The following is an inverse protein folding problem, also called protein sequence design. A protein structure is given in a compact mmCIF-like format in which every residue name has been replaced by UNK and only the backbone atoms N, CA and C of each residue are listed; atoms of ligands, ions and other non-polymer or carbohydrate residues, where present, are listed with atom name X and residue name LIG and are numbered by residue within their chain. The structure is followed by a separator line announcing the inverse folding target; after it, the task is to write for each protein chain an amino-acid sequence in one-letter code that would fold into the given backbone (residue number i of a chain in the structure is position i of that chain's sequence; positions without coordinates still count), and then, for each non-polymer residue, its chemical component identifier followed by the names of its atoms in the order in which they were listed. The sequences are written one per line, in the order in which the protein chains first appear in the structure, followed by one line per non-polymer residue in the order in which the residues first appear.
data_IF_076386813928
#
_entry.id   IF_076386813928
#
_cell.length_a   1.000
_cell.length_b   1.000
_cell.length_c   1.000
_cell.angle_alpha   90.00
_cell.angle_beta   90.00
_cell.angle_gamma   90.00
#
_symmetry.space_group_name_H-M   'P 1'
#
loop_
_entity.id
_entity.type
_entity.pdbx_description
1 polymer ?
#
# COMPACT_ATOMS: atom_id res chain seq x y z
N UNK A 1 -31.84 57.83 18.99
CA UNK A 1 -32.17 57.05 17.73
C UNK A 1 -32.15 55.83 18.92
N UNK A 2 -33.22 54.75 17.45
CA UNK A 2 -34.37 54.33 17.70
C UNK A 2 -33.92 52.83 18.11
N UNK A 3 -34.39 52.11 19.46
CA UNK A 3 -35.23 51.13 19.29
C UNK A 3 -34.56 49.91 18.71
N UNK A 4 -34.83 48.53 19.56
CA UNK A 4 -34.82 46.62 19.32
C UNK A 4 -33.89 46.60 18.35
N UNK A 5 -34.04 44.79 19.49
CA UNK A 5 -34.35 43.75 18.34
C UNK A 5 -32.68 42.93 18.46
N UNK A 6 -32.26 41.73 18.65
CA UNK A 6 -33.31 40.78 19.01
C UNK A 6 -32.22 39.51 19.17
N UNK A 7 -32.67 38.47 20.61
CA UNK A 7 -32.23 36.91 20.47
C UNK A 7 -32.05 36.16 18.91
N UNK A 8 -30.63 35.77 18.68
CA UNK A 8 -31.50 34.49 17.63
C UNK A 8 -30.09 33.31 18.17
N UNK A 9 -30.19 32.25 19.10
CA UNK A 9 -29.40 31.20 19.01
C UNK A 9 -29.56 30.44 17.79
N UNK A 10 -27.94 29.95 17.62
CA UNK A 10 -28.01 28.65 17.00
C UNK A 10 -26.67 27.72 16.86
N UNK A 11 -26.61 26.77 17.59
CA UNK A 11 -26.28 25.63 18.10
C UNK A 11 -25.09 25.00 16.57
N UNK A 12 -24.01 25.30 16.86
CA UNK A 12 -23.14 24.29 15.90
C UNK A 12 -21.97 23.98 16.80
N UNK A 13 -22.58 22.91 17.96
CA UNK A 13 -21.93 21.97 18.41
C UNK A 13 -21.37 21.35 17.06
N UNK A 14 -20.44 21.56 16.36
CA UNK A 14 -19.57 20.79 15.62
C UNK A 14 -19.39 19.81 16.09
N UNK A 15 -20.17 18.48 16.02
CA UNK A 15 -19.18 16.95 16.03
C UNK A 15 -18.19 17.24 15.79
N UNK A 16 -16.72 17.29 15.74
CA UNK A 16 -16.09 16.41 15.83
C UNK A 16 -16.18 14.85 15.75
N UNK A 17 -16.90 14.74 14.78
CA UNK A 17 -16.94 13.31 14.37
C UNK A 17 -15.56 13.14 13.41
N UNK A 18 -14.45 12.74 14.67
CA UNK A 18 -13.35 12.31 14.57
C UNK A 18 -13.27 11.41 13.81
N UNK A 19 -13.04 11.19 12.94
CA UNK A 19 -12.67 10.09 11.54
C UNK A 19 -11.57 9.27 12.62
N UNK A 20 -11.95 8.19 12.79
CA UNK A 20 -11.52 7.26 12.96
C UNK A 20 -10.56 7.05 12.72
N UNK A 21 -9.71 6.72 12.98
CA UNK A 21 -8.00 7.09 13.36
C UNK A 21 -7.27 5.94 13.10
N UNK A 22 -8.30 4.59 12.77
CA UNK A 22 -8.31 3.26 12.53
C UNK A 22 -7.69 2.65 11.34
N UNK A 23 -6.33 3.82 10.88
CA UNK A 23 -5.75 3.02 10.15
C UNK A 23 -4.20 3.19 9.68
N UNK A 24 -3.92 3.73 11.00
CA UNK A 24 -2.63 4.02 11.52
C UNK A 24 -1.75 2.75 11.81
N UNK A 25 -2.41 1.36 11.86
CA UNK A 25 -1.79 0.09 12.57
C UNK A 25 -1.79 -1.20 11.31
N UNK A 26 -2.62 -0.45 10.09
CA UNK A 26 -2.32 -1.60 8.78
C UNK A 26 -1.07 -1.44 8.34
N UNK A 27 -0.91 -3.18 8.51
CA UNK A 27 0.83 -3.34 7.73
C UNK A 27 0.86 -4.30 6.32
N UNK A 28 1.30 -3.68 4.96
CA UNK A 28 1.43 -4.50 4.15
C UNK A 28 1.90 -5.44 4.36
N UNK A 29 2.37 -6.75 4.66
CA UNK A 29 2.95 -7.92 4.92
C UNK A 29 3.07 -8.96 2.84
N UNK A 30 4.27 -8.77 2.70
CA UNK A 30 4.91 -9.22 1.56
C UNK A 30 5.99 -10.31 2.02
N UNK A 31 4.64 -11.65 1.64
CA UNK A 31 5.91 -13.01 1.69
C UNK A 31 6.29 -13.39 0.57
N UNK A 32 7.66 -13.67 0.45
CA UNK A 32 7.88 -14.59 -1.23
C UNK A 32 8.76 -15.68 -0.50
N UNK A 33 8.16 -16.74 -1.06
CA UNK A 33 8.32 -18.42 -0.59
C UNK A 33 8.87 -18.76 -2.05
N UNK A 34 9.25 -17.85 -3.07
CA UNK A 34 9.77 -18.28 -4.74
C UNK A 34 11.67 -18.12 -3.75
N UNK A 35 12.83 -18.81 -4.76
CA UNK A 35 13.88 -18.56 -5.02
C UNK A 35 14.59 -16.95 -5.20
N UNK A 36 13.45 -16.33 -5.87
CA UNK A 36 13.68 -14.56 -6.48
C UNK A 36 13.82 -13.60 -5.51
N UNK A 37 14.47 -12.87 -5.82
CA UNK A 37 14.16 -11.20 -5.10
C UNK A 37 13.04 -10.45 -6.01
N UNK A 38 12.05 -9.89 -4.87
CA UNK A 38 11.20 -9.15 -5.39
C UNK A 38 11.47 -7.80 -4.87
N UNK A 39 10.50 -6.90 -5.28
CA UNK A 39 10.65 -5.68 -5.57
C UNK A 39 9.27 -4.82 -5.93
N UNK A 40 8.70 -3.84 -5.02
CA UNK A 40 7.52 -2.79 -5.88
C UNK A 40 8.04 -1.76 -6.22
N UNK A 41 7.25 -0.98 -7.18
CA UNK A 41 7.71 -0.08 -7.52
C UNK A 41 6.40 0.37 -7.85
N UNK A 42 6.04 1.86 -6.79
CA UNK A 42 5.54 2.80 -7.01
C UNK A 42 5.26 4.49 -7.86
N UNK A 43 4.81 4.41 -9.15
CA UNK A 43 5.35 5.56 -9.86
C UNK A 43 7.03 5.84 -9.91
N UNK A 44 7.70 6.64 -9.88
CA UNK A 44 9.52 5.96 -9.95
C UNK A 44 9.91 5.93 -8.60
N UNK A 45 9.68 5.33 -7.27
CA UNK A 45 10.06 4.79 -6.55
C UNK A 45 10.10 3.70 -6.32
N UNK A 46 11.30 2.93 -6.44
CA UNK A 46 11.20 1.29 -6.18
C UNK A 46 11.78 1.07 -4.41
N UNK A 47 10.70 -0.26 -4.18
CA UNK A 47 11.11 -0.87 -2.43
C UNK A 47 12.04 -0.52 -2.03
N UNK A 48 12.57 -1.45 -3.37
CA UNK A 48 13.99 -2.06 -2.92
C UNK A 48 15.70 -0.95 -2.42
N UNK A 49 15.35 0.01 -3.44
CA UNK A 49 16.03 1.53 -3.04
C UNK A 49 15.63 2.12 -1.87
N UNK A 50 14.63 1.74 -0.85
CA UNK A 50 14.57 2.43 0.18
C UNK A 50 14.96 0.66 0.97
N UNK A 51 15.65 0.02 0.97
CA UNK A 51 15.70 -1.27 1.67
C UNK A 51 14.52 -2.30 1.69
N UNK A 52 13.45 -2.01 1.06
CA UNK A 52 12.02 -2.79 1.20
C UNK A 52 12.51 -3.78 0.19
N UNK A 53 12.82 -5.13 0.05
CA UNK A 53 12.99 -6.10 -0.67
C UNK A 53 12.67 -7.47 0.06
N UNK A 54 12.10 -8.40 -0.75
CA UNK A 54 12.40 -9.92 -0.38
C UNK A 54 12.89 -10.58 -1.54
N UNK A 55 13.44 -11.91 -0.61
CA UNK A 55 14.70 -12.75 -1.24
C UNK A 55 14.99 -13.97 -0.68
N UNK A 56 15.76 -14.81 -1.44
CA UNK A 56 15.86 -16.15 -1.19
C UNK A 56 16.91 -15.65 0.60
N UNK A 57 16.24 -16.06 1.73
CA UNK A 57 16.29 -16.24 3.05
C UNK A 57 15.87 -15.02 3.69
N UNK A 58 14.55 -14.02 3.04
CA UNK A 58 14.16 -13.16 3.73
C UNK A 58 12.39 -13.34 3.32
N UNK A 59 11.66 -14.30 4.44
CA UNK A 59 10.57 -14.54 3.51
C UNK A 59 9.64 -13.57 3.54
N UNK A 60 10.00 -12.53 4.39
CA UNK A 60 8.91 -11.53 4.61
C UNK A 60 9.54 -10.26 4.74
N UNK A 61 8.40 -9.18 3.93
CA UNK A 61 8.78 -7.90 4.57
C UNK A 61 7.58 -7.43 4.74
N UNK A 62 7.47 -6.06 5.97
CA UNK A 62 6.58 -5.65 6.24
C UNK A 62 6.80 -3.96 5.90
N UNK A 63 5.58 -3.63 5.70
CA UNK A 63 5.80 -2.38 5.01
C UNK A 63 4.55 -1.14 6.22
N UNK A 64 4.73 -0.50 6.81
CA UNK A 64 3.53 0.16 7.04
C UNK A 64 2.86 0.75 6.03
N UNK A 65 1.58 0.93 6.40
CA UNK A 65 0.82 1.53 5.19
C UNK A 65 0.52 3.26 5.26
N UNK A 66 1.05 3.55 6.12
CA UNK A 66 1.26 5.01 5.37
C UNK A 66 2.65 5.13 5.00
N UNK A 67 3.58 4.33 4.43
CA UNK A 67 4.62 4.28 3.67
C UNK A 67 3.90 4.44 2.38
N UNK A 68 2.63 3.12 1.99
CA UNK A 68 2.36 2.89 0.94
C UNK A 68 1.58 4.07 0.56
N UNK A 69 0.56 4.33 1.06
CA UNK A 69 -0.34 5.62 0.99
C UNK A 69 0.56 6.59 0.32
N UNK A 70 1.68 6.79 1.49
CA UNK A 70 2.57 7.80 1.08
C UNK A 70 2.93 7.80 -0.85
N UNK A 71 3.92 6.44 -0.59
CA UNK A 71 4.09 6.65 -1.92
C UNK A 71 3.25 6.27 -3.36
N UNK A 72 2.00 6.20 -2.90
CA UNK A 72 0.68 6.57 -4.14
C UNK A 72 0.68 7.71 -4.01
N UNK A 73 1.07 8.51 -3.20
CA UNK A 73 0.58 10.13 -3.56
C UNK A 73 -0.59 10.09 -2.85
N UNK A 74 -1.69 9.59 -2.25
CA UNK A 74 -3.28 9.62 -1.91
C UNK A 74 -3.16 8.39 -0.70
N UNK A 75 -4.13 8.48 0.07
CA UNK A 75 -4.89 7.90 1.40
C UNK A 75 -5.88 6.90 0.92
N UNK A 76 -6.68 7.31 0.20
CA UNK A 76 -8.06 6.02 -0.32
C UNK A 76 -8.13 6.15 -2.08
N UNK A 77 -8.43 5.25 -2.46
CA UNK A 77 -8.99 5.02 -3.80
C UNK A 77 -7.60 3.72 -4.51
N UNK A 78 -7.99 3.76 -5.29
CA UNK A 78 -6.78 2.27 -5.82
C UNK A 78 -5.50 2.69 -6.29
N UNK A 79 -4.59 2.06 -5.81
CA UNK A 79 -2.94 2.95 -6.70
C UNK A 79 -2.37 1.37 -7.20
N UNK A 80 -1.88 1.43 -8.50
CA UNK A 80 -1.29 0.61 -9.13
C UNK A 80 0.12 0.98 -8.51
N UNK A 81 0.84 -0.37 -8.58
CA UNK A 81 2.51 -1.06 -8.16
C UNK A 81 2.68 -1.83 -9.53
N UNK A 82 3.85 -1.63 -9.50
CA UNK A 82 4.83 -3.16 -10.37
C UNK A 82 5.23 -4.02 -9.13
N UNK A 83 5.05 -5.34 -9.18
CA UNK A 83 5.86 -5.87 -8.92
C UNK A 83 6.97 -6.66 -9.83
N UNK A 84 8.26 -6.75 -9.18
CA UNK A 84 9.22 -7.13 -10.14
C UNK A 84 9.47 -8.57 -9.45
N UNK A 85 10.21 -9.66 -10.14
CA UNK A 85 10.44 -10.87 -9.38
C UNK A 85 11.97 -11.00 -10.56
N UNK A 86 13.13 -11.23 -9.85
CA UNK A 86 14.32 -11.53 -10.52
C UNK A 86 15.21 -12.51 -9.77
N UNK A 87 15.70 -13.39 -10.23
CA UNK A 87 16.57 -14.95 -9.78
C UNK A 87 17.48 -13.92 -9.25
N UNK A 88 18.42 -12.68 -9.57
CA UNK A 88 19.36 -12.00 -9.16
C UNK A 88 19.13 -10.87 -8.52
N UNK A 89 20.21 -10.00 -8.56
CA UNK A 89 20.00 -8.88 -7.33
C UNK A 89 19.43 -8.20 -8.03
N UNK A 90 19.38 -8.05 -9.30
CA UNK A 90 18.45 -6.78 -10.06
C UNK A 90 17.22 -6.66 -9.76
N UNK A 91 16.62 -7.86 -9.38
CA UNK A 91 15.45 -7.70 -8.89
C UNK A 91 14.96 -7.07 -7.74
N UNK A 92 16.11 -6.81 -6.90
CA UNK A 92 16.16 -5.74 -5.69
C UNK A 92 15.92 -4.31 -6.07
N UNK A 93 16.40 -3.67 -7.18
CA UNK A 93 15.82 -2.70 -7.98
C UNK A 93 14.60 -2.34 -8.77
N UNK A 94 13.81 -3.00 -9.05
CA UNK A 94 12.87 -2.85 -10.02
C UNK A 94 13.38 -3.40 -11.40
N UNK A 95 14.45 -4.56 -11.44
CA UNK A 95 14.50 -4.75 -13.17
C UNK A 95 13.88 -6.12 -12.91
N UNK A 96 14.03 -6.72 -13.92
CA UNK A 96 13.51 -8.42 -14.49
C UNK A 96 12.18 -8.09 -15.19
N UNK A 97 11.21 -9.27 -14.47
CA UNK A 97 10.11 -9.76 -14.90
C UNK A 97 8.97 -9.30 -14.43
N UNK A 98 7.79 -8.63 -14.39
CA UNK A 98 7.35 -7.86 -13.97
C UNK A 98 5.59 -8.32 -14.03
N UNK A 99 4.90 -7.52 -13.34
CA UNK A 99 3.82 -7.64 -13.01
C UNK A 99 2.62 -6.38 -12.28
N UNK A 100 1.58 -5.97 -13.57
CA UNK A 100 0.92 -4.63 -12.32
C UNK A 100 -0.31 -5.36 -11.37
N UNK A 101 0.38 -4.54 -9.86
CA UNK A 101 -0.66 -5.01 -8.81
C UNK A 101 -1.49 -3.65 -8.20
N UNK A 102 -2.65 -4.19 -8.15
CA UNK A 102 -3.83 -2.75 -8.14
C UNK A 102 -4.21 -3.07 -6.72
N UNK A 103 -3.93 -2.11 -5.96
CA UNK A 103 -4.39 -2.11 -4.16
C UNK A 103 -5.39 -1.28 -3.72
N UNK A 104 -6.60 -1.22 -3.45
CA UNK A 104 -7.23 -0.39 -2.95
C UNK A 104 -7.12 0.16 -1.67
N UNK A 105 -6.62 1.51 -1.23
CA UNK A 105 -5.96 1.72 -0.23
C UNK A 105 -6.85 2.31 1.09
N UNK A 106 -8.18 2.05 0.65
CA UNK A 106 -9.30 2.16 1.76
C UNK A 106 -9.44 0.76 2.62
N UNK A 107 -9.57 -0.30 1.77
CA UNK A 107 -9.79 -1.66 1.83
C UNK A 107 -8.54 -2.31 2.21
N UNK A 108 -7.39 -1.65 1.77
CA UNK A 108 -6.38 -2.90 2.17
C UNK A 108 -6.38 -4.05 0.89
N UNK A 109 -7.44 -4.00 0.01
CA UNK A 109 -7.66 -5.53 -0.91
C UNK A 109 -6.38 -4.99 -2.07
N UNK A 110 -5.78 -6.30 -2.46
CA UNK A 110 -5.07 -6.22 -3.12
C UNK A 110 -5.60 -6.94 -4.36
N UNK A 111 -5.35 -6.45 -6.21
CA UNK A 111 -5.14 -7.51 -6.60
C UNK A 111 -4.33 -7.67 -7.44
N UNK A 112 -3.91 -8.77 -8.00
CA UNK A 112 -2.39 -9.25 -8.52
C UNK A 112 -3.11 -9.99 -10.10
N UNK A 113 -2.09 -10.40 -11.00
CA UNK A 113 -2.18 -11.53 -11.66
C UNK A 113 -2.05 -12.83 -10.91
N UNK A 114 -2.58 -13.81 -11.59
CA UNK A 114 -2.56 -14.93 -10.93
C UNK A 114 -1.33 -15.96 -10.46
N UNK A 115 -0.26 -15.18 -11.69
CA UNK A 115 1.10 -15.88 -11.77
C UNK A 115 2.26 -14.74 -12.16
N UNK A 116 2.76 -14.71 -11.57
CA UNK A 116 4.68 -14.33 -12.88
C UNK A 116 5.54 -14.97 -13.03
N UNK A 117 6.25 -14.98 -14.04
CA UNK A 117 7.37 -16.64 -14.34
C UNK A 117 6.64 -17.58 -13.68
N UNK A 118 5.39 -18.37 -14.17
CA UNK A 118 4.94 -19.38 -13.13
C UNK A 118 5.25 -19.64 -11.86
N UNK A 119 5.62 -18.46 -11.15
CA UNK A 119 5.73 -18.06 -10.23
C UNK A 119 4.48 -17.99 -9.40
N UNK A 120 2.91 -18.64 -8.44
CA UNK A 120 1.60 -17.50 -7.95
C UNK A 120 1.77 -16.97 -7.05
N UNK A 121 0.81 -16.08 -7.73
CA UNK A 121 0.21 -15.17 -6.50
C UNK A 121 -1.03 -15.04 -6.09
N UNK A 122 -0.90 -14.85 -5.05
CA UNK A 122 -1.56 -14.67 -3.86
C UNK A 122 -1.78 -13.54 -3.55
N UNK A 123 -3.40 -13.25 -3.06
CA UNK A 123 -3.52 -11.90 -2.53
C UNK A 123 -4.46 -12.24 -1.35
N UNK A 124 -4.75 -10.76 -0.44
CA UNK A 124 -5.44 -10.89 0.98
C UNK A 124 -5.89 -9.37 1.35
N UNK A 125 -6.27 -8.90 1.85
CA UNK A 125 -6.30 -7.87 2.24
C UNK A 125 -5.10 -7.51 3.32
N UNK A 126 -4.23 -6.54 2.99
CA UNK A 126 -2.99 -6.11 3.09
C UNK A 126 -1.59 -7.32 3.37
N UNK A 127 -2.16 -8.09 2.54
CA UNK A 127 -1.21 -9.12 2.39
C UNK A 127 -0.76 -9.79 0.49
N UNK A 128 0.13 -10.02 0.79
CA UNK A 128 0.62 -10.45 -0.97
C UNK A 128 1.76 -11.27 -0.55
N UNK A 129 1.29 -12.82 -1.33
CA UNK A 129 2.23 -14.15 -1.09
C UNK A 129 2.65 -14.17 -2.42
N UNK A 130 4.10 -14.64 -2.69
CA UNK A 130 4.60 -15.15 -3.76
C UNK A 130 5.39 -16.17 -3.35
N UNK A 131 5.04 -17.21 -4.42
CA UNK A 131 5.75 -18.38 -4.12
C UNK A 131 5.22 -19.79 -5.05
#
# INVERSE_FOLDING_TARGET
MKIKSLILSTAAAVLLAGTSLAMADNVLTTTNNSNDYSSVKVGPLCSGTLGQWTGPGQPQTKTPWAIVTSLCGKSTGSCNATLYLDPTTVGKTCGGSSATVSMDLSSGNISAPSSLDDINISTAPYQLTIG
#
